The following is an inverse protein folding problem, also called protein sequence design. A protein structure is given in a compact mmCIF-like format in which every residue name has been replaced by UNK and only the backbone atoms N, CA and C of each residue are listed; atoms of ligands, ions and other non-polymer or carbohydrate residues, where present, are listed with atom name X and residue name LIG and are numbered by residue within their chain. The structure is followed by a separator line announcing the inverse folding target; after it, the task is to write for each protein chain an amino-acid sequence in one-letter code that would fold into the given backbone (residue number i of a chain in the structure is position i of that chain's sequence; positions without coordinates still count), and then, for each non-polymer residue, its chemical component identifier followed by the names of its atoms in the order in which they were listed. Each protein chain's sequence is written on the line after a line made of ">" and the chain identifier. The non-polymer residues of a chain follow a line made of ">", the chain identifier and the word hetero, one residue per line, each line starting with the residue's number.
data_IF_467491916451
#
_entry.id   IF_467491916451
#
_cell.length_a   1.000
_cell.length_b   1.000
_cell.length_c   1.000
_cell.angle_alpha   90.00
_cell.angle_beta   90.00
_cell.angle_gamma   90.00
#
_symmetry.space_group_name_H-M   'P 1'
#
loop_
_entity.id
_entity.type
_entity.pdbx_description
1 polymer ?
#
# COMPACT_ATOMS: atom_id res chain seq x y z
N UNK A 1 -0.97 25.25 -14.64
CA UNK A 1 -0.70 24.42 -13.64
C UNK A 1 0.37 25.50 -12.80
N UNK A 2 0.40 25.59 -11.47
CA UNK A 2 1.00 26.49 -10.54
C UNK A 2 2.43 25.71 -10.80
N UNK A 3 3.24 26.50 -10.44
CA UNK A 3 4.86 26.48 -10.88
C UNK A 3 5.65 25.10 -9.59
N UNK A 4 4.78 24.43 -8.88
CA UNK A 4 5.20 23.55 -8.16
C UNK A 4 4.83 22.21 -8.47
N UNK A 5 3.68 22.34 -8.92
CA UNK A 5 3.35 21.24 -10.27
C UNK A 5 4.11 21.00 -11.19
N UNK A 6 4.66 21.87 -12.01
CA UNK A 6 5.35 21.31 -12.99
C UNK A 6 6.85 20.96 -12.56
N UNK A 7 7.62 21.49 -11.31
CA UNK A 7 8.32 21.02 -10.83
C UNK A 7 8.22 19.13 -10.54
N UNK A 8 7.39 19.04 -10.06
CA UNK A 8 7.01 17.93 -9.80
C UNK A 8 7.06 17.08 -10.78
N UNK A 9 6.19 17.25 -12.02
CA UNK A 9 6.06 16.38 -12.75
C UNK A 9 7.20 16.53 -13.92
N UNK A 10 8.14 17.19 -13.93
CA UNK A 10 9.42 17.36 -14.35
C UNK A 10 10.52 16.47 -13.73
N UNK A 11 10.19 16.15 -12.17
CA UNK A 11 11.16 14.82 -11.14
C UNK A 11 10.37 13.54 -11.44
N UNK A 12 9.10 13.48 -12.15
CA UNK A 12 8.49 12.05 -12.36
C UNK A 12 8.37 11.96 -14.07
N UNK A 13 9.19 13.13 -14.97
CA UNK A 13 9.08 12.87 -16.20
C UNK A 13 9.51 11.39 -16.50
N UNK A 14 10.84 10.64 -16.39
CA UNK A 14 11.09 9.57 -16.24
C UNK A 14 10.07 8.08 -16.69
N UNK A 15 9.89 8.62 -15.57
CA UNK A 15 8.59 7.56 -14.72
C UNK A 15 7.23 7.57 -15.58
N UNK A 16 6.87 8.84 -16.01
CA UNK A 16 5.74 9.20 -16.78
C UNK A 16 5.90 9.16 -17.96
N UNK A 17 7.17 9.38 -19.01
CA UNK A 17 7.68 8.47 -20.08
C UNK A 17 7.53 7.27 -20.45
N UNK A 18 8.29 6.00 -19.26
CA UNK A 18 8.31 4.96 -18.77
C UNK A 18 6.51 4.79 -19.27
N UNK A 19 5.83 5.59 -18.61
CA UNK A 19 4.45 4.85 -18.28
C UNK A 19 3.65 4.63 -19.31
N UNK A 20 3.89 6.14 -20.35
CA UNK A 20 3.27 6.25 -21.68
C UNK A 20 3.91 4.95 -22.62
N UNK A 21 5.15 4.85 -22.43
CA UNK A 21 5.57 3.82 -23.64
C UNK A 21 4.89 2.63 -23.30
N UNK A 22 4.88 2.16 -22.26
CA UNK A 22 4.17 0.88 -21.76
C UNK A 22 2.52 0.86 -22.01
N UNK A 23 1.83 1.81 -21.82
CA UNK A 23 0.38 1.98 -22.34
C UNK A 23 0.58 2.05 -23.57
N UNK A 24 1.36 2.58 -24.23
CA UNK A 24 1.31 2.79 -25.70
C UNK A 24 1.16 1.51 -26.53
N UNK A 25 2.77 0.77 -25.69
CA UNK A 25 2.87 -0.76 -26.47
C UNK A 25 1.52 -1.44 -26.18
N UNK A 26 0.74 -1.65 -25.02
CA UNK A 26 -0.39 -2.39 -24.96
C UNK A 26 -1.47 -2.14 -25.82
N UNK A 27 -1.68 -0.53 -26.35
CA UNK A 27 -2.48 0.11 -27.03
C UNK A 27 -1.92 -0.50 -28.45
N UNK A 28 -1.17 0.39 -28.83
CA UNK A 28 -0.99 0.04 -30.23
C UNK A 28 -0.18 -1.22 -30.57
N UNK A 29 0.53 -2.13 -30.12
CA UNK A 29 1.65 -3.20 -30.76
C UNK A 29 0.76 -4.39 -30.16
N UNK A 30 -0.30 -4.54 -29.05
CA UNK A 30 -0.79 -5.80 -28.93
C UNK A 30 -2.48 -5.48 -29.03
N UNK A 31 -3.30 -3.99 -29.29
CA UNK A 31 -4.67 -3.62 -29.63
C UNK A 31 -5.50 -3.64 -28.98
N UNK A 32 -5.25 -3.28 -27.53
CA UNK A 32 -5.61 -3.41 -26.18
C UNK A 32 -6.39 -1.96 -26.76
N UNK A 33 -7.49 -2.09 -25.72
CA UNK A 33 -8.43 -0.86 -25.26
C UNK A 33 -7.82 -0.26 -24.20
N UNK A 34 -7.89 0.96 -24.09
CA UNK A 34 -6.76 1.70 -23.38
C UNK A 34 -7.17 1.84 -21.55
N UNK A 35 -8.44 1.17 -21.67
CA UNK A 35 -8.80 0.65 -19.95
C UNK A 35 -7.67 -0.49 -19.81
N UNK A 36 -7.76 -1.64 -20.38
CA UNK A 36 -7.04 -3.07 -20.68
C UNK A 36 -5.60 -2.77 -20.54
N UNK A 37 -5.20 -1.62 -21.49
CA UNK A 37 -3.37 -0.75 -21.10
C UNK A 37 -3.71 -0.75 -20.03
N UNK A 38 -4.22 0.36 -19.55
CA UNK A 38 -4.18 0.55 -17.70
C UNK A 38 -4.16 -0.70 -16.72
N UNK A 39 -5.00 -1.57 -16.93
CA UNK A 39 -4.51 -3.14 -16.02
C UNK A 39 -3.10 -3.71 -16.60
N UNK A 40 -2.68 -3.44 -18.03
CA UNK A 40 -2.24 -4.20 -18.17
C UNK A 40 -0.11 -3.41 -17.25
N UNK A 41 -0.40 -2.60 -17.61
CA UNK A 41 0.72 -1.63 -16.72
C UNK A 41 0.64 -1.68 -15.71
N UNK A 42 -0.42 -2.07 -14.72
CA UNK A 42 -0.63 -1.67 -12.80
C UNK A 42 -0.04 -3.05 -13.13
N UNK A 43 -0.37 -4.65 -13.85
CA UNK A 43 -0.04 -6.05 -13.90
C UNK A 43 1.36 -5.89 -14.03
N UNK A 44 2.06 -5.48 -15.29
CA UNK A 44 3.74 -5.10 -15.50
C UNK A 44 4.46 -4.54 -13.83
N UNK A 45 4.09 -3.35 -13.69
CA UNK A 45 4.87 -3.07 -12.35
C UNK A 45 4.10 -3.60 -11.27
N UNK A 46 3.15 -4.18 -10.86
CA UNK A 46 3.17 -4.72 -9.94
C UNK A 46 4.20 -6.56 -9.93
N UNK A 47 4.19 -7.38 -11.10
CA UNK A 47 5.30 -8.17 -11.15
C UNK A 47 6.43 -7.72 -10.89
N UNK A 48 6.86 -6.72 -11.28
CA UNK A 48 8.19 -5.87 -11.33
C UNK A 48 8.54 -5.24 -10.13
N UNK A 49 7.72 -5.04 -8.89
CA UNK A 49 7.91 -5.47 -7.92
C UNK A 49 7.64 -6.23 -6.65
N UNK A 50 7.13 -7.47 -7.14
CA UNK A 50 6.54 -8.91 -6.19
C UNK A 50 7.70 -8.77 -5.31
N UNK A 51 9.36 -9.09 -5.88
CA UNK A 51 10.51 -9.96 -4.76
C UNK A 51 10.16 -8.66 -3.60
N UNK A 52 10.17 -7.78 -4.24
CA UNK A 52 10.03 -6.67 -2.88
C UNK A 52 8.74 -6.76 -2.05
N UNK A 53 7.80 -6.97 -2.74
CA UNK A 53 6.67 -7.20 -1.99
C UNK A 53 6.92 -8.40 -1.07
N UNK A 54 7.26 -9.41 -1.46
CA UNK A 54 7.41 -10.71 -1.11
C UNK A 54 8.39 -10.71 0.46
N UNK A 55 9.12 -9.48 0.40
CA UNK A 55 9.86 -9.31 1.28
C UNK A 55 9.26 -8.35 2.81
N UNK A 56 8.47 -7.61 1.85
CA UNK A 56 7.98 -6.62 2.81
C UNK A 56 6.53 -7.47 3.85
N UNK A 57 5.94 -8.34 3.26
CA UNK A 57 5.19 -9.07 3.83
C UNK A 57 5.72 -9.70 4.65
N UNK A 58 6.83 -10.65 4.52
CA UNK A 58 7.70 -11.26 5.68
C UNK A 58 8.42 -10.06 6.91
N UNK A 59 8.05 -8.96 6.65
CA UNK A 59 8.88 -8.63 7.96
C UNK A 59 7.32 -7.77 8.25
N UNK A 60 6.51 -7.50 7.87
CA UNK A 60 4.82 -7.61 8.31
C UNK A 60 4.33 -8.75 9.45
N UNK A 61 4.89 -9.92 8.75
CA UNK A 61 4.76 -11.14 9.48
C UNK A 61 5.43 -11.25 11.10
N UNK A 62 6.65 -10.97 10.83
CA UNK A 62 7.43 -10.86 11.90
C UNK A 62 6.91 -9.90 12.94
N UNK A 63 6.26 -8.32 12.86
CA UNK A 63 6.32 -7.46 13.37
C UNK A 63 4.57 -7.96 13.95
N UNK A 64 4.15 -8.86 13.18
CA UNK A 64 2.86 -9.50 13.89
C UNK A 64 3.06 -10.56 15.28
N UNK A 65 4.19 -11.25 15.01
CA UNK A 65 4.46 -12.52 15.87
C UNK A 65 4.60 -11.43 16.92
N UNK A 66 5.72 -10.24 17.14
CA UNK A 66 5.33 -9.39 18.59
C UNK A 66 4.59 -8.83 18.94
N UNK A 67 3.44 -8.71 18.72
CA UNK A 67 1.73 -8.06 18.56
C UNK A 67 1.98 -8.34 20.50
N UNK A 68 1.99 -9.81 20.48
CA UNK A 68 1.87 -9.67 22.46
C UNK A 68 2.73 -9.13 23.17
N UNK A 69 4.06 -8.90 22.78
CA UNK A 69 4.85 -8.70 23.61
C UNK A 69 4.33 -6.63 23.38
N UNK A 70 4.22 -6.18 22.69
CA UNK A 70 4.38 -4.78 22.32
C UNK A 70 3.07 -4.47 23.13
N UNK A 71 1.51 -5.51 22.99
CA UNK A 71 0.32 -5.26 24.04
C UNK A 71 0.65 -5.02 25.62
N UNK A 72 1.59 -5.99 26.44
CA UNK A 72 2.30 -6.40 27.51
C UNK A 72 2.83 -5.08 27.66
N UNK A 73 4.00 -4.46 26.84
CA UNK A 73 4.38 -3.16 27.00
C UNK A 73 3.73 -1.73 27.19
N UNK A 74 2.77 -1.61 25.97
CA UNK A 74 1.39 -0.92 26.18
C UNK A 74 0.80 -0.77 27.36
N UNK A 75 0.33 -1.80 28.01
CA UNK A 75 -0.61 -2.13 28.95
C UNK A 75 0.50 -1.67 30.25
N UNK A 76 1.79 -2.23 30.81
CA UNK A 76 2.53 -1.75 32.01
C UNK A 76 3.10 -0.21 31.71
N UNK A 77 3.08 0.24 30.48
CA UNK A 77 3.79 1.93 30.48
C UNK A 77 2.71 2.44 29.57
N UNK A 78 1.36 2.76 29.88
CA UNK A 78 0.08 3.02 29.24
C UNK A 78 0.32 4.72 30.10
N UNK A 79 0.78 5.08 31.02
CA UNK A 79 1.14 6.19 31.87
C UNK A 79 2.22 7.21 31.52
N UNK A 80 2.85 6.22 30.86
CA UNK A 80 4.58 6.59 30.33
C UNK A 80 4.95 6.42 29.08
N UNK A 81 4.78 7.20 28.20
CA UNK A 81 4.30 7.60 26.92
C UNK A 81 6.11 7.38 26.36
N UNK A 82 6.87 8.28 26.37
CA UNK A 82 7.98 7.82 26.77
C UNK A 82 8.66 6.57 26.40
N UNK A 83 8.61 5.87 27.98
CA UNK A 83 9.76 5.01 28.19
C UNK A 83 8.61 3.80 27.34
N UNK A 84 7.45 3.76 27.34
CA UNK A 84 5.99 2.63 26.15
C UNK A 84 6.67 2.83 24.91
N UNK A 85 7.58 3.59 24.13
CA UNK A 85 7.95 4.36 22.98
C UNK A 85 9.53 3.78 23.02
N UNK A 86 10.03 4.10 23.91
CA UNK A 86 11.58 3.04 23.92
C UNK A 86 11.31 2.04 24.21
N UNK A 87 10.83 1.53 25.26
CA UNK A 87 10.67 -0.11 25.20
C UNK A 87 9.95 -1.09 24.07
N UNK A 88 9.16 -0.75 23.24
CA UNK A 88 8.63 -1.08 21.82
C UNK A 88 9.92 -0.91 21.18
N UNK A 89 10.25 -0.12 20.71
CA UNK A 89 11.53 0.31 19.84
C UNK A 89 12.49 -0.34 20.63
N UNK A 90 12.74 -0.88 21.40
CA UNK A 90 13.94 -1.92 21.90
C UNK A 90 13.52 -3.37 21.52
N UNK A 91 12.48 -3.64 21.36
CA UNK A 91 11.90 -4.87 21.34
C UNK A 91 11.98 -5.14 19.84
N UNK A 92 12.08 -4.08 18.93
CA UNK A 92 12.01 -4.05 17.61
C UNK A 92 13.53 -4.12 16.70
N UNK A 93 14.58 -3.66 18.03
CA UNK A 93 15.69 -3.97 17.22
C UNK A 93 16.14 -5.38 18.31
N UNK A 94 15.97 -6.10 18.89
CA UNK A 94 16.63 -7.39 19.81
C UNK A 94 15.58 -8.55 19.03
N UNK A 95 15.10 -8.19 18.19
CA UNK A 95 14.29 -9.22 17.05
C UNK A 95 14.88 -8.92 15.52
N UNK A 96 15.45 -7.33 15.53
CA UNK A 96 15.74 -7.32 13.84
C UNK A 96 14.45 -7.20 13.30
N UNK A 97 13.56 -6.36 13.45
CA UNK A 97 12.49 -6.09 12.98
C UNK A 97 12.32 -4.78 12.72
N UNK A 98 12.09 -4.65 11.73
CA UNK A 98 11.95 -3.00 11.12
C UNK A 98 10.37 -2.56 10.80
N UNK A 99 9.62 -1.44 12.00
CA UNK A 99 8.77 -0.73 12.35
C UNK A 99 8.60 -0.46 11.13
N UNK A 100 9.05 0.14 10.07
CA UNK A 100 8.74 0.81 9.10
C UNK A 100 8.43 0.21 7.36
N UNK A 101 8.92 -1.20 7.70
CA UNK A 101 8.40 -1.99 6.65
C UNK A 101 7.23 -2.30 5.93
N UNK A 102 6.06 -1.51 7.41
CA UNK A 102 4.87 -1.94 6.98
C UNK A 102 3.98 -0.86 6.30
N UNK A 103 4.72 0.50 5.89
CA UNK A 103 4.64 1.90 5.24
C UNK A 103 5.18 1.85 4.05
N UNK A 104 6.23 0.77 3.61
CA UNK A 104 7.14 0.71 2.65
C UNK A 104 6.52 0.45 1.36
N UNK A 105 5.27 -0.09 1.37
CA UNK A 105 4.33 0.08 0.04
C UNK A 105 4.24 1.06 -0.27
N UNK A 106 3.51 1.90 0.64
CA UNK A 106 2.90 3.45 0.25
C UNK A 106 4.13 4.03 -0.82
N UNK A 107 5.29 4.06 0.00
CA UNK A 107 6.39 5.16 -0.71
C UNK A 107 6.61 4.39 -2.09
N UNK A 108 6.83 2.91 -2.14
CA UNK A 108 6.87 2.36 -3.69
C UNK A 108 5.44 3.03 -4.33
N UNK A 109 4.07 2.79 -3.87
CA UNK A 109 2.70 3.03 -4.91
C UNK A 109 3.16 4.67 -5.58
N UNK A 110 3.60 5.95 -4.44
CA UNK A 110 3.25 7.09 -4.62
C UNK A 110 3.91 7.30 -5.95
N UNK A 111 5.03 6.98 -6.40
CA UNK A 111 6.14 7.53 -7.35
C UNK A 111 5.07 7.16 -8.85
N UNK A 112 4.74 5.55 -8.90
CA UNK A 112 3.93 5.33 -10.17
C UNK A 112 2.07 5.66 -10.03
N UNK A 113 1.91 6.18 -8.99
CA UNK A 113 0.21 6.72 -8.73
C UNK A 113 0.89 8.26 -9.35
N UNK A 114 1.30 8.77 -8.79
CA UNK A 114 1.98 10.21 -9.57
C UNK A 114 2.08 10.27 -11.05
N UNK A 115 3.21 9.65 -11.45
CA UNK A 115 3.33 9.34 -12.68
C UNK A 115 2.05 8.96 -13.91
N UNK A 116 1.67 7.86 -13.10
CA UNK A 116 -0.04 7.93 -14.57
C UNK A 116 -0.89 9.01 -14.21
N UNK A 117 -0.90 9.67 -12.89
CA UNK A 117 -2.19 10.94 -13.25
C UNK A 117 -1.66 12.06 -13.38
N UNK A 118 -0.48 12.29 -13.51
CA UNK A 118 0.42 13.43 -14.38
C UNK A 118 0.27 12.94 -16.02
N UNK A 119 0.48 11.73 -16.48
CA UNK A 119 0.11 11.11 -17.61
C UNK A 119 -0.76 11.39 -17.95
N UNK A 120 -2.35 10.90 -17.44
CA UNK A 120 -3.95 11.10 -17.69
C UNK A 120 -4.35 12.26 -17.48
N UNK A 121 -3.82 13.13 -16.95
CA UNK A 121 -3.84 14.78 -16.89
C UNK A 121 -3.15 15.85 -17.93
N UNK A 122 -2.30 14.65 -18.70
CA UNK A 122 -1.37 15.60 -20.29
C UNK A 122 -2.19 15.45 -21.31
N UNK A 123 -1.70 17.08 -21.89
CA UNK A 123 -2.76 17.78 -23.22
C UNK A 123 -2.14 16.17 -24.22
N UNK A 124 -0.73 15.92 -23.99
CA UNK A 124 -0.13 14.97 -24.97
C UNK A 124 -0.82 13.42 -25.29
N UNK A 125 -1.53 13.21 -23.64
CA UNK A 125 -1.53 11.59 -23.63
C UNK A 125 -3.78 11.44 -23.77
N UNK A 126 -4.12 13.27 -23.32
CA UNK A 126 -5.67 13.54 -23.77
C UNK A 126 -5.58 13.39 -25.23
N UNK A 127 -4.53 14.12 -26.46
CA UNK A 127 -4.82 13.92 -27.66
C UNK A 127 -4.81 12.73 -28.35
N UNK A 128 -3.68 11.41 -27.57
CA UNK A 128 -4.02 10.37 -27.90
C UNK A 128 -4.68 9.50 -27.57
N UNK A 129 -5.16 9.25 -26.43
CA UNK A 129 -6.66 9.13 -26.10
C UNK A 129 -7.80 8.80 -26.93
N UNK A 130 -7.78 10.35 -27.30
CA UNK A 130 -9.21 10.73 -28.30
C UNK A 130 -9.20 10.58 -29.41
N UNK A 131 -7.80 10.66 -30.07
CA UNK A 131 -7.54 10.22 -31.71
C UNK A 131 -7.33 8.73 -32.05
N UNK A 132 -6.84 8.06 -31.39
CA UNK A 132 -6.63 6.53 -31.03
C UNK A 132 -7.65 5.58 -30.61
N UNK A 133 -9.05 6.36 -30.54
CA UNK A 133 -10.52 5.19 -30.63
C UNK A 133 -11.27 6.19 -29.42
N UNK A 134 -11.92 4.58 -28.87
CA UNK A 134 -13.17 4.92 -27.82
C UNK A 134 -11.76 5.20 -26.25
N UNK A 135 -12.26 6.42 -25.76
CA UNK A 135 -11.44 6.87 -24.50
C UNK A 135 -12.29 6.32 -23.50
N UNK A 136 -13.17 5.65 -23.47
CA UNK A 136 -13.60 4.76 -22.40
C UNK A 136 -13.59 3.36 -21.90
N UNK A 137 -13.87 2.94 -20.94
CA UNK A 137 -14.09 1.31 -20.46
C UNK A 137 -14.76 1.34 -19.71
N UNK A 138 -15.82 -0.28 -20.36
CA UNK A 138 -16.64 -1.09 -19.72
C UNK A 138 -17.95 0.23 -19.85
N UNK A 139 -18.05 0.34 -18.69
CA UNK A 139 -19.19 1.72 -18.29
C UNK A 139 -18.84 3.34 -18.06
N UNK A 140 -17.58 3.40 -18.26
CA UNK A 140 -16.82 4.20 -17.74
C UNK A 140 -16.90 5.08 -19.40
N UNK A 141 -17.11 6.20 -19.65
CA UNK A 141 -16.95 7.17 -20.90
C UNK A 141 -15.96 8.01 -21.14
N UNK A 142 -14.63 8.39 -20.48
CA UNK A 142 -13.63 8.80 -20.33
C UNK A 142 -12.66 8.21 -19.29
N UNK A 143 -11.60 7.88 -20.05
CA UNK A 143 -10.54 7.79 -19.01
C UNK A 143 -9.75 8.93 -18.25
N UNK A 144 -9.29 9.79 -18.83
CA UNK A 144 -9.04 10.95 -18.75
C UNK A 144 -10.00 11.89 -17.98
N UNK A 145 -10.93 11.76 -18.04
CA UNK A 145 -12.26 12.55 -17.53
C UNK A 145 -12.72 12.02 -16.07
N UNK A 146 -12.99 13.30 -15.14
CA UNK A 146 -13.64 12.74 -13.88
C UNK A 146 -15.36 12.01 -14.39
N UNK A 147 -15.31 10.98 -13.52
CA UNK A 147 -16.70 10.72 -13.65
C UNK A 147 -17.84 11.11 -12.84
N UNK A 148 -18.92 11.17 -13.04
CA UNK A 148 -20.13 11.57 -11.98
C UNK A 148 -21.31 10.43 -12.35
N UNK A 149 -22.29 11.35 -11.57
CA UNK A 149 -23.32 10.40 -11.29
C UNK A 149 -23.66 8.94 -11.10
N UNK A 150 -23.87 7.92 -11.49
CA UNK A 150 -24.04 6.90 -11.00
C UNK A 150 -22.98 5.99 -11.68
N UNK A 151 -21.95 6.51 -12.55
CA UNK A 151 -20.53 5.93 -12.74
C UNK A 151 -19.53 6.27 -11.35
N UNK A 152 -19.93 7.29 -10.81
CA UNK A 152 -18.82 7.94 -9.42
C UNK A 152 -19.45 6.42 -8.78
N UNK A 153 -20.88 6.26 -8.36
CA UNK A 153 -20.91 5.90 -7.29
C UNK A 153 -20.97 4.74 -7.28
N UNK A 154 -20.71 3.72 -8.54
CA UNK A 154 -19.99 2.40 -8.82
C UNK A 154 -18.76 2.48 -8.85
N UNK A 155 -18.17 3.41 -8.80
CA UNK A 155 -16.69 3.31 -9.40
C UNK A 155 -16.15 3.19 -7.86
N UNK A 156 -16.45 4.23 -6.92
CA UNK A 156 -16.60 4.60 -5.29
C UNK A 156 -16.72 3.74 -4.29
N UNK A 157 -18.02 2.85 -4.95
CA UNK A 157 -18.42 1.19 -4.42
C UNK A 157 -17.30 0.11 -4.32
N UNK A 158 -16.74 -0.07 -6.04
CA UNK A 158 -15.90 -1.06 -6.35
C UNK A 158 -14.14 -0.35 -5.71
N UNK A 159 -14.02 0.22 -5.58
CA UNK A 159 -12.89 0.95 -4.99
C UNK A 159 -12.85 1.04 -3.19
N UNK A 160 -13.49 1.15 -2.95
CA UNK A 160 -13.97 1.13 -1.33
C UNK A 160 -14.06 -0.72 -0.83
N UNK A 161 -14.88 -1.39 -1.65
CA UNK A 161 -15.22 -2.19 -1.37
C UNK A 161 -13.82 -3.13 -1.66
N UNK A 162 -13.04 -3.23 -3.09
CA UNK A 162 -12.09 -3.72 -3.07
C UNK A 162 -10.76 -3.51 -2.05
N UNK A 163 -10.81 -1.88 -1.78
CA UNK A 163 -9.67 -1.73 -0.54
C UNK A 163 -10.15 -1.95 0.67
N UNK A 164 -11.02 -2.30 1.25
CA UNK A 164 -11.52 -2.95 2.41
C UNK A 164 -11.34 -4.70 2.56
N UNK A 165 -11.49 -5.16 1.47
CA UNK A 165 -11.63 -6.54 1.39
C UNK A 165 -10.19 -7.10 1.43
N UNK A 166 -9.22 -5.97 0.49
CA UNK A 166 -7.75 -6.33 0.40
C UNK A 166 -7.10 -5.78 1.69
N UNK A 167 -7.19 -4.84 2.36
CA UNK A 167 -6.74 -4.32 3.64
C UNK A 167 -7.52 -5.70 5.01
N UNK A 168 -8.19 -6.11 4.81
CA UNK A 168 -8.96 -7.42 5.84
C UNK A 168 -7.61 -8.34 5.40
N UNK A 169 -7.69 -9.08 4.40
CA UNK A 169 -6.93 -9.77 3.88
C UNK A 169 -4.98 -9.85 4.35
N UNK A 170 -5.18 -8.28 3.87
CA UNK A 170 -3.56 -8.17 4.62
C UNK A 170 -3.20 -7.89 5.69
N UNK A 171 -4.53 -7.72 6.72
CA UNK A 171 -3.59 -7.18 8.04
C UNK A 171 -4.31 -8.94 9.08
N UNK A 172 -4.84 -9.84 8.78
CA UNK A 172 -4.94 -10.88 9.31
C UNK A 172 -5.80 -10.72 10.60
N UNK A 173 -5.69 -11.84 11.21
CA UNK A 173 -6.33 -11.42 12.65
C UNK A 173 -5.56 -11.34 14.05
N UNK A 174 -4.40 -11.83 13.43
CA UNK A 174 -3.53 -10.79 14.56
C UNK A 174 -2.67 -9.69 14.60
N UNK A 175 -3.16 -8.47 13.70
CA UNK A 175 -3.09 -7.59 13.41
C UNK A 175 -3.80 -6.56 15.00
N UNK A 176 -2.55 -5.87 15.21
CA UNK A 176 -3.01 -4.59 16.26
C UNK A 176 -4.31 -4.05 15.58
N UNK A 177 -5.07 -3.11 16.83
CA UNK A 177 -6.20 -2.43 16.31
C UNK A 177 -6.02 -0.90 15.81
N UNK A 178 -4.79 0.15 15.92
CA UNK A 178 -3.73 0.67 15.33
C UNK A 178 -3.47 0.18 13.70
N UNK A 179 -2.92 -0.96 13.78
CA UNK A 179 -2.65 -1.26 12.11
C UNK A 179 -4.04 -1.55 11.47
N UNK A 180 -5.19 -2.17 11.97
CA UNK A 180 -6.50 -2.33 10.89
C UNK A 180 -7.09 -1.15 10.82
N UNK A 181 -6.99 -0.05 11.89
CA UNK A 181 -7.76 1.43 11.56
C UNK A 181 -6.93 2.31 10.65
N UNK A 182 -5.49 2.22 10.39
CA UNK A 182 -4.82 2.69 9.38
C UNK A 182 -4.86 2.10 8.12
N UNK A 183 -5.32 0.88 8.08
CA UNK A 183 -5.00 0.00 6.46
C UNK A 183 -6.73 -0.01 6.14
N UNK A 184 -7.44 -0.22 7.23
CA UNK A 184 -9.16 0.24 6.56
C UNK A 184 -10.04 1.72 6.65
N UNK A 185 -9.16 2.64 7.33
CA UNK A 185 -9.88 3.92 7.86
C UNK A 185 -8.76 4.87 6.37
N UNK A 186 -7.39 4.68 6.11
CA UNK A 186 -7.10 5.50 5.21
C UNK A 186 -7.53 5.52 4.04
N UNK A 187 -7.70 4.49 3.05
CA UNK A 187 -8.47 4.15 1.74
C UNK A 187 -9.89 5.07 1.95
N UNK A 188 -10.62 4.71 2.79
CA UNK A 188 -11.84 5.29 3.26
C UNK A 188 -11.70 6.95 3.38
N UNK A 189 -11.12 7.30 4.12
CA UNK A 189 -10.06 8.66 4.39
C UNK A 189 -10.01 9.51 3.30
N UNK A 190 -9.41 8.31 1.80
CA UNK A 190 -8.97 9.47 0.80
C UNK A 190 -10.06 9.30 -0.17
N UNK A 191 -10.84 8.56 -0.02
CA UNK A 191 -12.37 8.69 -1.03
C UNK A 191 -12.46 9.98 -1.46
N UNK A 192 -12.78 11.53 -0.50
CA UNK A 192 -13.15 12.51 -0.95
C UNK A 192 -12.61 12.94 -2.11
N UNK A 193 -11.01 12.54 -1.62
CA UNK A 193 -9.75 13.01 -3.30
C UNK A 193 -9.93 12.47 -4.33
N UNK A 194 -10.20 10.83 -4.01
CA UNK A 194 -10.43 10.20 -5.35
C UNK A 194 -11.69 10.62 -6.16
N UNK A 195 -12.55 11.93 -5.94
CA UNK A 195 -13.29 12.10 -6.50
C UNK A 195 -13.06 12.79 -7.66
N UNK A 196 -11.78 13.89 -7.28
CA UNK A 196 -11.08 14.77 -8.14
C UNK A 196 -10.28 13.69 -9.05
N UNK A 197 -10.06 12.93 -8.71
CA UNK A 197 -9.05 12.24 -10.32
C UNK A 197 -9.35 11.42 -11.80
N UNK A 198 -9.03 11.38 -12.42
CA UNK A 198 -9.58 11.23 -13.60
C UNK A 198 -9.83 9.31 -13.65
N UNK A 199 -11.30 8.98 -14.09
CA UNK A 199 -11.38 7.95 -13.80
C UNK A 199 -10.30 6.57 -14.05
N UNK A 200 -9.17 6.71 -15.38
CA UNK A 200 -7.95 5.50 -15.28
C UNK A 200 -7.16 5.46 -14.37
N UNK A 201 -7.65 6.26 -13.24
CA UNK A 201 -6.76 6.43 -11.99
C UNK A 201 -7.17 5.25 -11.41
N UNK A 202 -8.62 5.38 -11.23
CA UNK A 202 -9.69 4.81 -9.88
C UNK A 202 -9.61 3.34 -10.78
N UNK A 203 -9.69 3.15 -12.13
CA UNK A 203 -9.30 1.74 -12.75
C UNK A 203 -8.15 1.05 -11.95
N UNK A 204 -6.96 1.83 -12.21
CA UNK A 204 -5.42 2.03 -11.94
C UNK A 204 -5.32 1.15 -10.19
N UNK A 205 -6.16 1.62 -9.30
CA UNK A 205 -6.41 1.60 -8.13
C UNK A 205 -7.28 0.05 -7.83
N UNK A 206 -8.35 0.20 -8.54
CA UNK A 206 -9.16 -0.95 -8.29
C UNK A 206 -8.63 -2.21 -8.75
N UNK A 207 -7.65 -2.27 -10.07
CA UNK A 207 -7.07 -2.99 -10.47
C UNK A 207 -6.19 -3.91 -9.31
N UNK A 208 -4.67 -2.45 -8.60
CA UNK A 208 -4.35 -2.75 -7.81
C UNK A 208 -4.96 -3.36 -6.44
N UNK A 209 -6.09 -3.28 -6.07
CA UNK A 209 -6.14 -3.84 -5.06
C UNK A 209 -7.05 -5.48 -5.40
N UNK A 210 -7.49 -5.56 -6.80
CA UNK A 210 -7.52 -7.03 -6.95
C UNK A 210 -6.16 -7.78 -7.20
N UNK A 211 -5.03 -7.13 -7.79
CA UNK A 211 -3.79 -7.84 -7.56
C UNK A 211 -3.32 -8.03 -6.07
N UNK A 212 -3.28 -7.09 -5.15
CA UNK A 212 -2.85 -7.53 -3.93
C UNK A 212 -3.79 -8.42 -3.27
N UNK A 213 -5.54 -9.19 -3.36
CA UNK A 213 -6.05 -9.70 -2.72
C UNK A 213 -5.72 -11.24 -3.75
N UNK A 214 -5.03 -11.57 -4.77
CA UNK A 214 -4.59 -12.52 -5.66
C UNK A 214 -3.45 -12.84 -5.20
N UNK A 215 -2.47 -11.78 -5.17
CA UNK A 215 -0.97 -11.72 -4.69
C UNK A 215 -0.86 -12.37 -2.60
N UNK A 216 -1.70 -12.06 -1.51
CA UNK A 216 -1.91 -12.65 -0.58
C UNK A 216 -2.41 -14.12 -0.62
N UNK A 217 -3.43 -14.31 -1.52
CA UNK A 217 -3.84 -15.61 -1.61
C UNK A 217 -2.32 -16.68 -2.07
N UNK A 218 -1.68 -16.11 -3.14
CA UNK A 218 -0.71 -17.01 -3.88
C UNK A 218 0.39 -17.06 -2.48
N UNK A 219 0.80 -15.68 -1.58
CA UNK A 219 1.17 -16.04 -0.56
C UNK A 219 1.07 -16.70 0.65
N UNK A 220 -0.22 -16.94 1.07
CA UNK A 220 -0.66 -17.84 1.84
C UNK A 220 -0.80 -19.18 1.85
N UNK A 221 -1.11 -19.48 -0.04
CA UNK A 221 -0.74 -21.38 -0.30
C UNK A 221 0.31 -21.52 -0.36
N UNK A 222 1.48 -20.71 -0.87
CA UNK A 222 2.99 -21.42 -1.09
C UNK A 222 3.79 -20.68 0.12
N UNK A 223 3.64 -19.66 1.02
CA UNK A 223 4.47 -19.10 2.32
C UNK A 223 3.88 -18.95 3.23
N UNK A 224 2.75 -20.71 3.59
CA UNK A 224 2.07 -20.28 4.75
C UNK A 224 3.15 -19.61 5.84
N UNK A 225 2.16 -18.50 6.71
CA UNK A 225 2.82 -17.87 7.96
C UNK A 225 3.59 -18.77 9.02
N UNK A 226 4.48 -19.04 9.94
CA UNK A 226 5.23 -19.84 10.68
C UNK A 226 3.88 -19.92 12.18
N UNK A 227 3.81 -21.14 12.45
CA UNK A 227 2.91 -20.82 13.57
C UNK A 227 2.99 -19.92 14.47
N UNK A 228 2.54 -19.35 15.53
CA UNK A 228 2.65 -18.79 16.47
C UNK A 228 3.72 -18.91 17.42
N UNK A 229 4.06 -18.61 17.89
CA UNK A 229 5.37 -18.96 18.73
C UNK A 229 4.70 -19.70 20.17
N UNK A 230 5.34 -20.57 20.66
CA UNK A 230 4.13 -21.21 21.95
C UNK A 230 4.93 -20.62 23.02
N UNK A 231 4.28 -20.50 24.12
CA UNK A 231 4.32 -19.70 25.66
C UNK A 231 6.00 -20.52 25.72
N UNK A 232 6.59 -21.37 25.30
CA UNK A 232 7.94 -21.51 25.77
C UNK A 232 9.30 -20.98 25.20
N UNK A 233 8.37 -20.85 24.16
CA UNK A 233 9.20 -20.16 22.77
C UNK A 233 9.36 -18.18 23.26
N UNK A 234 8.36 -18.05 23.28
CA UNK A 234 8.08 -16.66 24.19
C UNK A 234 8.72 -16.25 25.41
N UNK A 235 9.24 -17.51 26.25
CA UNK A 235 9.66 -17.29 27.58
C UNK A 235 10.80 -17.41 27.44
N UNK A 236 11.99 -18.35 26.50
CA UNK A 236 12.67 -18.61 26.21
C UNK A 236 13.68 -17.15 25.57
N UNK A 237 13.12 -16.50 24.66
CA UNK A 237 13.04 -14.77 23.92
C UNK A 237 13.15 -14.02 25.42
N UNK A 238 12.57 -13.69 26.25
CA UNK A 238 12.54 -12.65 27.39
C UNK A 238 14.26 -12.08 27.33
N UNK A 239 14.43 -11.32 27.18
CA UNK A 239 15.83 -11.27 27.71
C UNK A 239 15.90 -11.01 29.45
N UNK A 240 17.24 -11.50 29.88
CA UNK A 240 17.15 -11.33 31.08
C UNK A 240 16.99 -10.41 32.10
N UNK A 241 16.60 -10.43 33.20
CA UNK A 241 15.94 -9.32 34.05
C UNK A 241 17.26 -8.42 33.93
N UNK A 242 16.95 -7.09 33.78
CA UNK A 242 17.94 -6.23 34.12
C UNK A 242 18.74 -6.84 35.57
N UNK A 243 19.99 -6.50 35.31
CA UNK A 243 20.57 -6.48 37.24
C UNK A 243 19.71 -5.38 38.22
N UNK A 244 19.66 -5.78 39.54
CA UNK A 244 19.23 -4.93 40.38
C UNK A 244 20.18 -3.38 40.41
N UNK A 245 19.02 -2.78 40.55
CA UNK A 245 20.13 -1.35 40.80
C UNK A 245 20.95 -1.22 41.75
N UNK A 246 22.20 -1.32 41.74
CA UNK A 246 22.73 -1.26 43.14
C UNK A 246 22.65 0.01 44.75
N UNK A 247 21.82 -0.62 45.38
CA UNK A 247 20.98 0.22 46.33
C UNK A 247 22.76 1.12 46.80
N UNK A 248 22.98 2.75 46.43
CA UNK A 248 23.73 3.41 46.71
C UNK A 248 23.65 3.64 48.22
N UNK A 249 24.35 3.02 48.79
CA UNK A 249 24.44 3.52 50.15
C UNK A 249 25.33 4.06 50.37
N UNK A 250 24.88 5.55 50.43
CA UNK A 250 25.63 6.52 50.98
C UNK A 250 25.16 6.95 52.25
N UNK A 251 25.77 6.70 53.05
CA UNK A 251 25.74 7.66 54.35
C UNK A 251 26.77 8.73 54.09
#
# INVERSE_FOLDING_TARGET
>A
MPAEALLLANLFQPLINVANAVLLFFHDTIGLSWGLSIIGLTFLTRALILPLSIKQIRSMRALSALQPQIKEIQEKYKDDRERQQREMMQIYQDNNVNPFASCLPLLFQMPVFLSLLYLLRSDTFQQELHSGGDPGFLFIPDLAEKVTGWVLIVMLVLYAGTSVIAGLIMTGASASKQQRMIQLGLPLLFTPFIISFPSGVLVYWITTNVWTMGQQAVIKVFFPPDPPPTPEEIKATKPPPPPPKKKNRNR
#
